data_IF_244507562101
#
_entry.id   IF_244507562101
#
_cell.length_a   1.000
_cell.length_b   1.000
_cell.length_c   1.000
_cell.angle_alpha   90.00
_cell.angle_beta   90.00
_cell.angle_gamma   90.00
#
_symmetry.space_group_name_H-M   'P 1'
#
loop_
_entity.id
_entity.type
_entity.pdbx_description
1 polymer ?
#
# COMPACT_ATOMS: atom_id res chain seq x y z
N UNK A 1 -30.23 38.82 -6.93
CA UNK A 1 -30.21 37.57 -6.87
C UNK A 1 -29.82 36.11 -7.61
N UNK A 2 -29.10 35.75 -8.72
CA UNK A 2 -28.49 35.20 -9.41
C UNK A 2 -26.80 35.13 -8.81
N UNK A 3 -26.29 36.06 -8.64
CA UNK A 3 -25.30 36.11 -8.10
C UNK A 3 -24.90 35.38 -6.89
N UNK A 4 -26.21 35.71 -5.72
CA UNK A 4 -25.88 34.96 -4.57
C UNK A 4 -26.14 33.25 -5.01
N UNK A 5 -27.14 33.08 -5.46
CA UNK A 5 -27.65 31.91 -5.63
C UNK A 5 -26.03 30.52 -7.06
N UNK A 6 -25.37 31.06 -7.43
CA UNK A 6 -24.19 31.24 -8.26
C UNK A 6 -22.92 31.07 -6.95
N UNK A 7 -23.33 31.65 -6.51
CA UNK A 7 -22.16 31.73 -5.15
C UNK A 7 -22.23 30.24 -4.26
N UNK A 8 -23.54 30.17 -3.77
CA UNK A 8 -23.79 29.21 -2.76
C UNK A 8 -23.77 27.38 -3.48
N UNK A 9 -24.01 27.63 -5.07
CA UNK A 9 -24.08 26.52 -5.50
C UNK A 9 -22.78 26.03 -5.22
N UNK A 10 -21.56 27.15 -5.69
CA UNK A 10 -20.20 26.87 -6.04
C UNK A 10 -19.72 26.43 -4.54
N UNK A 11 -20.12 26.95 -3.43
CA UNK A 11 -19.45 26.49 -2.54
C UNK A 11 -20.61 24.50 -1.85
N UNK A 12 -21.34 24.53 -2.30
CA UNK A 12 -21.63 23.19 -2.01
C UNK A 12 -21.04 22.29 -2.58
N UNK A 13 -20.69 22.36 -4.35
CA UNK A 13 -19.95 21.59 -5.23
C UNK A 13 -18.66 21.78 -4.32
N UNK A 14 -17.83 22.78 -3.89
CA UNK A 14 -16.31 22.43 -3.34
C UNK A 14 -17.15 21.79 -1.90
N UNK A 15 -17.81 22.25 -0.90
CA UNK A 15 -18.09 21.20 -0.13
C UNK A 15 -18.48 19.81 0.03
N UNK A 16 -19.26 19.40 -0.83
CA UNK A 16 -19.14 17.79 -1.66
C UNK A 16 -17.79 17.39 -2.38
N UNK A 17 -17.02 17.87 -2.90
CA UNK A 17 -15.65 17.48 -3.39
C UNK A 17 -15.05 17.21 -1.85
N UNK A 18 -15.02 18.33 -0.80
CA UNK A 18 -13.77 18.21 -0.17
C UNK A 18 -14.54 17.00 0.53
N UNK A 19 -15.45 16.77 1.34
CA UNK A 19 -16.24 15.82 1.88
C UNK A 19 -15.75 14.20 0.84
N UNK A 20 -15.88 14.04 0.02
CA UNK A 20 -15.54 13.35 -1.04
C UNK A 20 -13.88 12.73 -0.61
N UNK A 21 -13.38 13.65 -1.19
CA UNK A 21 -11.82 13.88 -0.73
C UNK A 21 -11.43 13.07 0.50
N UNK A 22 -11.89 13.68 1.17
CA UNK A 22 -11.51 13.17 2.94
C UNK A 22 -12.13 11.68 3.17
N UNK A 23 -13.27 11.41 2.53
CA UNK A 23 -13.83 10.00 2.78
C UNK A 23 -12.83 9.03 1.80
N UNK A 24 -12.29 9.68 0.97
CA UNK A 24 -11.67 8.23 0.09
C UNK A 24 -9.92 8.23 0.14
N UNK A 25 -9.62 9.55 1.32
CA UNK A 25 -8.31 9.70 1.37
C UNK A 25 -7.89 9.75 3.00
N UNK A 26 -7.55 8.65 3.15
CA UNK A 26 -7.49 8.37 4.89
C UNK A 26 -6.15 9.04 4.83
N UNK A 27 -5.87 9.63 6.42
CA UNK A 27 -4.66 10.70 6.91
C UNK A 27 -3.41 9.62 6.91
N UNK A 28 -4.10 8.52 7.99
CA UNK A 28 -2.98 7.62 8.56
C UNK A 28 -2.30 7.44 6.95
N UNK A 29 -0.80 7.50 7.19
CA UNK A 29 -0.08 6.83 6.17
C UNK A 29 1.27 6.27 6.65
N UNK A 30 1.13 6.05 8.08
CA UNK A 30 1.96 4.71 8.13
C UNK A 30 1.29 4.47 9.70
N UNK A 31 2.05 3.21 10.20
CA UNK A 31 1.61 2.38 11.47
C UNK A 31 2.92 2.08 12.14
N UNK A 32 2.79 1.93 13.50
CA UNK A 32 3.76 1.20 14.17
C UNK A 32 3.39 -0.17 14.18
N UNK A 33 4.70 -1.09 14.32
CA UNK A 33 4.86 -2.66 14.43
C UNK A 33 3.74 -2.93 15.03
N UNK A 34 3.05 -3.70 14.96
CA UNK A 34 2.42 -4.27 15.83
C UNK A 34 3.03 -4.85 17.72
N UNK A 35 2.38 -4.52 18.38
CA UNK A 35 3.09 -5.52 19.30
C UNK A 35 3.47 -6.67 19.58
N UNK A 36 4.74 -7.42 19.56
CA UNK A 36 5.42 -8.90 19.33
C UNK A 36 5.57 -9.17 18.03
N UNK A 37 5.45 -7.96 17.16
CA UNK A 37 6.36 -8.21 15.67
C UNK A 37 7.55 -7.87 15.93
N UNK A 38 8.20 -8.79 15.20
CA UNK A 38 9.65 -8.52 15.36
C UNK A 38 10.40 -8.12 14.04
N UNK A 39 11.16 -6.45 14.22
CA UNK A 39 11.83 -5.48 13.48
C UNK A 39 12.90 -6.63 12.46
N UNK A 40 12.26 -6.63 10.92
CA UNK A 40 13.03 -7.63 10.60
C UNK A 40 13.26 -6.71 9.15
N UNK A 41 13.37 -7.29 7.98
CA UNK A 41 14.31 -6.08 6.94
C UNK A 41 12.61 -4.95 6.49
N UNK A 42 13.28 -4.11 6.60
CA UNK A 42 12.15 -3.02 6.19
C UNK A 42 12.65 -2.97 4.33
N UNK A 43 11.62 -2.83 3.44
CA UNK A 43 12.31 -3.03 1.72
C UNK A 43 10.70 -2.20 1.27
N UNK A 44 11.24 -1.54 0.53
CA UNK A 44 10.17 -0.43 -0.14
C UNK A 44 9.47 -1.24 -1.65
N UNK A 45 8.10 -1.14 -1.92
CA UNK A 45 8.12 -1.69 -2.85
C UNK A 45 7.68 -0.62 -4.10
N UNK A 46 8.24 -0.18 -5.01
CA UNK A 46 7.57 0.54 -6.17
C UNK A 46 7.03 -0.61 -7.65
N UNK A 47 6.42 0.71 -8.25
CA UNK A 47 6.36 -0.29 -9.52
C UNK A 47 7.42 -0.59 -10.54
N UNK A 48 8.86 -0.12 -10.02
CA UNK A 48 9.54 -0.27 -10.60
C UNK A 48 10.75 -0.54 -10.27
N UNK A 49 10.60 -0.84 -8.90
CA UNK A 49 11.78 -1.72 -7.72
C UNK A 49 11.47 -2.98 -8.17
N UNK A 50 12.92 -3.55 -8.11
CA UNK A 50 12.82 -5.07 -7.89
C UNK A 50 12.25 -5.54 -6.96
N UNK A 51 11.30 -6.06 -7.52
CA UNK A 51 10.45 -6.73 -5.87
C UNK A 51 11.26 -7.61 -5.49
N UNK A 52 10.82 -8.37 -3.62
CA UNK A 52 12.16 -9.01 -2.91
C UNK A 52 11.41 -10.65 -3.93
N UNK A 53 12.78 -11.03 -4.00
CA UNK A 53 13.01 -12.53 -4.71
C UNK A 53 13.55 -13.46 -3.72
N UNK A 54 13.23 -14.46 -3.05
CA UNK A 54 13.88 -15.37 -2.71
C UNK A 54 15.13 -16.16 -3.44
N UNK A 55 16.02 -16.72 -3.05
CA UNK A 55 16.90 -17.80 -3.95
C UNK A 55 16.31 -19.05 -4.93
N UNK A 56 15.65 -19.22 -4.25
CA UNK A 56 14.54 -20.37 -4.62
C UNK A 56 14.16 -19.53 -5.89
N UNK A 57 13.78 -18.95 -6.10
CA UNK A 57 12.65 -18.34 -7.38
C UNK A 57 11.67 -17.69 -7.52
N UNK A 58 10.90 -17.60 -5.89
CA UNK A 58 9.95 -16.85 -5.58
C UNK A 58 9.62 -15.19 -5.57
N UNK A 59 8.69 -15.14 -5.43
CA UNK A 59 8.59 -13.59 -6.01
C UNK A 59 6.97 -12.85 -4.86
N UNK A 60 7.67 -11.82 -4.26
CA UNK A 60 6.56 -11.17 -3.05
C UNK A 60 6.06 -9.76 -4.30
N UNK A 61 5.47 -9.20 -4.34
CA UNK A 61 4.65 -8.26 -4.77
C UNK A 61 3.24 -7.56 -4.20
N UNK A 62 3.02 -6.12 -4.20
CA UNK A 62 1.93 -5.80 -3.63
C UNK A 62 1.21 -4.58 -5.03
N UNK A 63 -0.08 -4.85 -5.15
CA UNK A 63 -0.86 -4.11 -5.51
C UNK A 63 -1.98 -3.53 -5.01
N UNK A 64 -2.83 -2.87 -5.42
CA UNK A 64 -4.16 -2.62 -5.29
C UNK A 64 -4.33 -1.97 -3.90
N UNK A 65 -3.79 -0.85 -4.03
CA UNK A 65 -3.57 0.10 -2.54
C UNK A 65 -4.84 0.93 -2.81
N UNK A 66 -6.07 0.96 -2.39
CA UNK A 66 -7.49 1.56 -1.52
C UNK A 66 -7.65 1.61 -0.58
N UNK A 67 -8.92 2.65 -0.78
CA UNK A 67 -9.25 3.04 0.39
C UNK A 67 -10.67 2.50 0.98
N UNK A 68 -10.43 1.50 2.16
CA UNK A 68 -11.82 0.97 2.09
C UNK A 68 -12.22 1.17 3.89
N UNK A 69 -13.39 1.67 3.78
CA UNK A 69 -13.87 2.49 4.95
C UNK A 69 -12.98 3.25 6.09
N UNK A 70 -12.38 3.99 5.66
CA UNK A 70 -11.31 4.88 5.90
C UNK A 70 -9.99 4.63 6.14
N UNK A 71 -10.12 3.72 6.14
CA UNK A 71 -8.59 2.64 6.18
C UNK A 71 -7.53 2.40 4.82
N UNK A 72 -6.49 2.72 4.76
CA UNK A 72 -6.16 1.78 3.59
C UNK A 72 -5.67 0.45 3.62
N UNK A 73 -5.93 -0.19 2.41
CA UNK A 73 -5.81 -1.45 1.75
C UNK A 73 -4.62 -1.60 0.97
N UNK A 74 -3.78 -2.41 1.04
CA UNK A 74 -3.12 -3.64 -0.10
C UNK A 74 -3.40 -4.43 -0.09
N UNK A 75 -3.54 -5.32 -1.40
CA UNK A 75 -3.32 -6.78 -1.51
C UNK A 75 -2.16 -7.19 -1.79
N UNK A 76 -1.87 -7.98 -1.00
CA UNK A 76 0.16 -8.68 -0.80
C UNK A 76 -0.05 -9.77 -1.53
N UNK A 77 0.89 -9.89 -2.50
CA UNK A 77 0.86 -11.22 -3.17
C UNK A 77 2.18 -12.17 -2.84
N UNK A 78 2.29 -13.08 -2.72
CA UNK A 78 3.20 -14.44 -2.35
C UNK A 78 3.00 -15.60 -3.53
N UNK A 79 4.29 -15.58 -4.76
CA UNK A 79 4.45 -16.65 -5.64
C UNK A 79 5.39 -17.56 -5.06
N UNK A 80 5.34 -18.60 -4.78
CA UNK A 80 6.14 -19.73 -4.31
C UNK A 80 6.88 -20.12 -5.79
N UNK A 81 7.76 -20.59 -5.71
CA UNK A 81 8.20 -20.69 -7.24
C UNK A 81 7.65 -22.27 -6.89
N UNK A 82 6.89 -23.04 -8.06
CA UNK A 82 6.35 -24.61 -7.91
C UNK A 82 4.86 -23.95 -7.38
N UNK A 83 4.62 -23.44 -6.78
CA UNK A 83 3.36 -23.49 -5.98
C UNK A 83 2.50 -22.52 -6.28
N UNK A 84 1.29 -22.63 -6.09
CA UNK A 84 0.04 -21.78 -5.78
C UNK A 84 0.41 -20.16 -5.43
N UNK A 85 -0.29 -19.46 -5.99
CA UNK A 85 -0.09 -17.61 -5.53
C UNK A 85 -0.95 -17.35 -4.22
N UNK A 86 -0.46 -17.21 -3.43
CA UNK A 86 -0.96 -16.79 -2.19
C UNK A 86 -1.34 -14.91 -2.50
N UNK A 87 -2.37 -15.04 -1.70
CA UNK A 87 -2.47 -13.21 -2.00
C UNK A 87 -3.31 -12.89 -0.56
N UNK A 88 -3.12 -11.98 0.39
CA UNK A 88 -4.09 -11.55 1.01
C UNK A 88 -4.07 -9.90 1.14
N UNK A 89 -4.98 -9.39 1.71
CA UNK A 89 -5.51 -7.73 1.72
C UNK A 89 -4.96 -7.94 2.68
N UNK A 90 -4.26 -6.59 3.43
CA UNK A 90 -3.67 -6.08 4.43
C UNK A 90 -4.52 -4.42 4.42
N UNK A 91 -4.87 -4.38 5.73
CA UNK A 91 -5.10 -2.86 6.06
C UNK A 91 -3.40 -2.29 6.53
N UNK A 92 -3.55 -1.14 6.77
CA UNK A 92 -1.98 -0.69 7.35
C UNK A 92 -2.03 -0.69 8.37
N UNK A 93 -0.61 -1.19 8.99
CA UNK A 93 -0.45 -1.88 9.60
C UNK A 93 -0.46 -3.27 10.47
N UNK A 94 -1.52 -4.07 9.85
CA UNK A 94 -1.69 -5.74 9.67
C UNK A 94 -0.31 -6.10 9.00
N UNK A 95 -0.36 -7.47 9.66
CA UNK A 95 0.67 -8.56 9.38
C UNK A 95 0.13 -9.72 8.73
N UNK A 96 0.32 -10.69 7.62
CA UNK A 96 0.17 -11.67 7.28
C UNK A 96 1.21 -12.76 7.15
N UNK A 97 1.37 -13.75 7.83
CA UNK A 97 2.18 -15.15 7.40
C UNK A 97 2.42 -15.08 5.91
N UNK A 98 2.84 -15.42 4.98
CA UNK A 98 3.15 -16.12 3.81
C UNK A 98 4.27 -17.68 3.91
N UNK A 99 3.39 -18.99 3.36
CA UNK A 99 4.47 -19.81 3.77
C UNK A 99 5.75 -20.02 3.07
N UNK A 100 6.46 -20.51 3.07
CA UNK A 100 8.16 -19.93 2.51
C UNK A 100 8.38 -18.73 2.18
N UNK A 101 7.86 -17.83 2.80
CA UNK A 101 8.23 -16.82 2.38
C UNK A 101 8.89 -15.96 3.98
N UNK A 102 7.47 -15.45 4.85
CA UNK A 102 8.12 -15.25 5.99
C UNK A 102 6.48 -14.41 6.38
N UNK A 103 6.82 -13.30 7.52
CA UNK A 103 5.88 -12.56 8.10
C UNK A 103 6.02 -11.22 7.07
N UNK A 104 4.80 -10.78 6.53
CA UNK A 104 4.59 -9.57 6.15
C UNK A 104 4.06 -8.05 6.88
N UNK A 105 4.38 -7.28 7.18
CA UNK A 105 3.73 -6.36 7.99
C UNK A 105 3.59 -5.16 7.01
N UNK A 106 2.62 -4.33 6.57
CA UNK A 106 2.77 -3.21 6.01
C UNK A 106 2.60 -1.76 6.91
N UNK A 107 3.77 -0.99 6.62
CA UNK A 107 3.80 -0.18 7.80
C UNK A 107 4.18 1.36 7.15
N UNK A 108 3.51 1.13 5.64
CA UNK A 108 4.01 2.60 5.28
C UNK A 108 2.89 2.75 3.70
N UNK A 109 1.98 3.43 3.48
CA UNK A 109 0.85 3.32 2.74
C UNK A 109 1.68 5.04 1.73
N UNK A 110 1.77 4.37 0.73
CA UNK A 110 1.70 5.37 -0.36
C UNK A 110 0.42 5.24 -1.41
N UNK A 111 -0.38 6.28 -0.87
CA UNK A 111 -1.41 6.59 -1.54
C UNK A 111 -1.08 6.85 -3.16
N UNK A 112 -2.48 7.01 -4.00
CA UNK A 112 -2.53 7.32 -4.97
C UNK A 112 -2.96 8.86 -5.01
N UNK A 113 -2.49 9.85 -5.90
CA UNK A 113 -2.44 11.47 -5.44
C UNK A 113 -3.78 11.76 -6.08
N UNK A 114 -4.23 12.67 -5.04
CA UNK A 114 -5.70 13.03 -5.26
C UNK A 114 -6.18 13.55 -6.57
N UNK A 115 -5.11 14.54 -6.82
CA UNK A 115 -4.63 15.19 -8.18
C UNK A 115 -4.15 14.67 -9.25
N UNK A 116 -4.01 13.96 -10.38
CA UNK A 116 -3.14 13.82 -11.20
C UNK A 116 -2.85 14.91 -11.67
N UNK A 117 -2.11 15.48 -11.71
CA UNK A 117 -1.17 16.83 -12.52
C UNK A 117 0.32 16.52 -13.04
N UNK A 118 0.32 16.73 -14.18
CA UNK A 118 1.52 16.23 -14.67
C UNK A 118 1.77 14.81 -15.54
N UNK A 119 2.82 15.02 -16.17
CA UNK A 119 3.23 13.60 -17.05
C UNK A 119 3.47 12.60 -15.70
N UNK A 120 3.40 11.28 -15.61
CA UNK A 120 3.20 10.38 -14.27
C UNK A 120 4.87 10.20 -14.07
N UNK A 121 5.63 10.38 -13.34
CA UNK A 121 7.01 10.40 -13.51
C UNK A 121 7.84 9.13 -13.70
N UNK A 122 8.62 8.95 -15.13
CA UNK A 122 9.02 8.09 -15.47
C UNK A 122 9.91 7.25 -13.97
N UNK A 123 9.41 6.23 -13.43
CA UNK A 123 10.35 5.17 -12.47
C UNK A 123 10.19 5.99 -11.08
N UNK A 124 9.05 7.03 -10.79
CA UNK A 124 9.02 7.44 -9.99
C UNK A 124 7.48 7.13 -8.80
N UNK A 125 6.54 6.56 -8.75
CA UNK A 125 6.13 5.69 -8.07
C UNK A 125 6.18 6.04 -6.92
N UNK A 126 4.95 6.86 -6.23
CA UNK A 126 4.96 6.72 -4.30
C UNK A 126 5.25 5.16 -3.56
N UNK A 127 6.43 4.93 -3.03
CA UNK A 127 6.84 3.44 -2.42
C UNK A 127 6.20 3.10 -1.22
N UNK A 128 5.67 2.17 -1.30
CA UNK A 128 4.65 1.19 -0.23
C UNK A 128 6.39 0.67 0.67
N UNK A 129 6.08 0.68 2.24
CA UNK A 129 6.95 -0.21 2.44
C UNK A 129 6.65 -0.71 4.02
N UNK A 130 7.28 -2.34 3.54
CA UNK A 130 6.52 -3.19 4.35
C UNK A 130 7.92 -4.06 4.76
N UNK A 131 7.48 -4.04 6.03
CA UNK A 131 8.49 -4.84 7.62
C UNK A 131 8.53 -6.63 6.74
N UNK A 132 9.52 -7.09 6.95
CA UNK A 132 9.86 -8.37 5.96
C UNK A 132 10.38 -9.45 7.85
N UNK A 133 10.25 -10.28 8.14
CA UNK A 133 10.60 -11.16 8.96
C UNK A 133 10.46 -12.77 8.09
N UNK A 134 11.77 -12.52 7.45
CA UNK A 134 11.54 -14.13 6.68
C UNK A 134 11.81 -15.49 7.47
N UNK A 135 11.08 -16.44 6.86
CA UNK A 135 11.21 -17.95 7.88
C UNK A 135 12.59 -18.51 7.64
N UNK A 136 12.70 -19.36 8.37
CA UNK A 136 13.84 -19.97 9.09
C UNK A 136 14.88 -20.31 7.81
N UNK A 137 15.75 -20.11 7.00
CA UNK A 137 16.55 -20.66 5.97
C UNK A 137 16.07 -20.05 4.87
N UNK A 138 15.06 -19.51 4.94
CA UNK A 138 14.56 -18.32 3.47
C UNK A 138 15.42 -17.42 3.47
N UNK A 139 16.35 -17.07 1.97
CA UNK A 139 17.06 -16.37 1.66
C UNK A 139 16.68 -15.44 0.62
N UNK A 140 16.58 -13.74 0.52
CA UNK A 140 15.99 -13.13 -0.77
C UNK A 140 17.56 -13.44 -1.59
N UNK A 141 17.34 -12.94 -2.83
CA UNK A 141 18.22 -12.97 -3.92
C UNK A 141 18.88 -11.33 -3.76
N UNK A 142 19.97 -10.53 -3.71
CA UNK A 142 20.00 -9.52 -3.76
C UNK A 142 20.80 -9.21 -4.66
#
# INVERSE_FOLDING_TARGET
MVVRVVVVLVLLCVVAVMGRVWWTHPLKRSAALPPGTEQGETFPIRGNLPSPRTIDGGIFYAENVRSVNHEWVITAKWHPHGGPTQAVDLRLGESAHFDGFGTVTWIKAAPPPIIELGEPEPGGGRSQEFNLVLDPGVNLWK
#
